data_IF_928592808581
#
_entry.id   IF_928592808581
#
_cell.length_a   1.000
_cell.length_b   1.000
_cell.length_c   1.000
_cell.angle_alpha   90.00
_cell.angle_beta   90.00
_cell.angle_gamma   90.00
#
_symmetry.space_group_name_H-M   'P 1'
#
loop_
_entity.id
_entity.type
_entity.pdbx_description
1 polymer ?
#
# COMPACT_ATOMS: atom_id res chain seq x y z
N UNK A 1 -24.42 2.65 -8.61
CA UNK A 1 -24.22 2.95 -10.18
C UNK A 1 -23.52 2.08 -10.60
N UNK A 2 -23.14 0.62 -11.29
CA UNK A 2 -21.89 0.06 -11.81
C UNK A 2 -22.31 0.93 -13.23
N UNK A 3 -21.23 1.47 -13.84
CA UNK A 3 -20.85 2.03 -14.87
C UNK A 3 -20.51 1.33 -15.99
N UNK A 4 -21.13 0.46 -17.11
CA UNK A 4 -20.58 -0.48 -17.96
C UNK A 4 -20.63 0.43 -18.84
N UNK A 5 -19.15 0.28 -19.50
CA UNK A 5 -18.96 0.81 -21.02
C UNK A 5 -18.20 2.21 -20.48
N UNK A 6 -16.73 2.56 -20.36
CA UNK A 6 -15.97 3.01 -21.04
C UNK A 6 -15.78 4.44 -21.35
N UNK A 7 -16.95 5.22 -21.26
CA UNK A 7 -16.87 6.64 -21.14
C UNK A 7 -16.17 7.55 -20.43
N UNK A 8 -15.52 8.69 -20.86
CA UNK A 8 -14.57 8.74 -19.81
C UNK A 8 -15.47 10.12 -18.57
N UNK A 9 -15.52 10.20 -17.72
CA UNK A 9 -16.30 11.10 -16.86
C UNK A 9 -15.45 12.97 -16.73
N UNK A 10 -16.18 13.73 -17.23
CA UNK A 10 -15.72 14.94 -17.21
C UNK A 10 -16.76 15.77 -15.75
N UNK A 11 -15.86 16.28 -14.56
CA UNK A 11 -17.09 16.55 -13.89
C UNK A 11 -16.45 18.48 -14.07
N UNK A 12 -17.50 19.19 -13.83
CA UNK A 12 -16.63 20.79 -14.05
C UNK A 12 -17.76 21.80 -13.07
N UNK A 13 -17.31 22.36 -12.85
CA UNK A 13 -18.27 23.93 -12.23
C UNK A 13 -16.94 24.87 -12.40
N UNK A 14 -17.87 26.14 -12.54
CA UNK A 14 -17.23 27.47 -12.09
C UNK A 14 -17.52 28.02 -10.63
N UNK A 15 -16.36 28.81 -10.75
CA UNK A 15 -16.65 29.42 -9.28
C UNK A 15 -16.96 28.32 -8.30
N UNK A 16 -17.59 28.73 -7.41
CA UNK A 16 -18.56 27.81 -6.14
C UNK A 16 -18.87 26.67 -6.97
N UNK A 17 -19.41 26.37 -7.96
CA UNK A 17 -20.11 25.09 -8.40
C UNK A 17 -18.63 24.49 -8.91
N UNK A 18 -17.20 24.83 -9.00
CA UNK A 18 -16.21 24.29 -9.02
C UNK A 18 -15.84 23.30 -7.98
N UNK A 19 -15.76 24.07 -6.59
CA UNK A 19 -15.56 23.74 -5.67
C UNK A 19 -16.37 22.31 -5.38
N UNK A 20 -18.08 22.61 -5.49
CA UNK A 20 -18.85 21.39 -5.53
C UNK A 20 -18.40 20.44 -6.55
N UNK A 21 -17.92 20.34 -7.47
CA UNK A 21 -17.71 19.80 -8.46
C UNK A 21 -16.37 19.16 -7.94
N UNK A 22 -15.21 19.80 -7.28
CA UNK A 22 -14.44 19.27 -6.89
C UNK A 22 -14.47 18.21 -5.59
N UNK A 23 -15.51 18.59 -4.74
CA UNK A 23 -16.04 17.89 -3.47
C UNK A 23 -16.39 16.63 -4.24
N UNK A 24 -17.07 16.67 -4.65
CA UNK A 24 -18.13 15.71 -5.46
C UNK A 24 -17.08 14.69 -6.02
N UNK A 25 -15.88 14.87 -6.77
CA UNK A 25 -14.62 13.95 -7.34
C UNK A 25 -14.37 13.51 -6.37
N UNK A 26 -13.89 14.00 -5.21
CA UNK A 26 -13.28 13.45 -3.70
C UNK A 26 -13.99 12.13 -3.40
N UNK A 27 -15.47 13.12 -3.04
CA UNK A 27 -16.59 11.59 -2.52
C UNK A 27 -16.87 10.15 -3.86
N UNK A 28 -16.30 10.29 -4.99
CA UNK A 28 -16.33 9.78 -6.34
C UNK A 28 -15.04 8.88 -6.28
N UNK A 29 -14.12 9.82 -5.89
CA UNK A 29 -12.95 8.70 -6.16
C UNK A 29 -12.18 7.78 -4.63
N UNK A 30 -13.49 8.15 -3.49
CA UNK A 30 -13.10 7.23 -2.65
C UNK A 30 -13.63 5.91 -2.78
N UNK A 31 -14.96 5.75 -3.72
CA UNK A 31 -15.55 4.95 -3.80
C UNK A 31 -15.25 4.31 -5.69
N UNK A 32 -14.22 4.19 -6.04
CA UNK A 32 -14.01 4.34 -7.89
C UNK A 32 -13.00 2.89 -7.59
N UNK A 33 -13.27 2.18 -8.41
CA UNK A 33 -12.01 1.10 -8.42
C UNK A 33 -11.61 1.49 -9.79
N UNK A 34 -10.34 1.89 -9.26
CA UNK A 34 -8.86 2.58 -10.40
C UNK A 34 -8.15 1.50 -11.50
N UNK A 35 -8.76 -0.04 -10.89
CA UNK A 35 -8.72 -0.99 -11.92
C UNK A 35 -9.22 -1.14 -13.02
N UNK A 36 -10.47 -0.94 -12.88
CA UNK A 36 -11.39 -1.43 -13.95
C UNK A 36 -12.05 -0.27 -14.85
N UNK A 37 -11.95 1.18 -14.24
CA UNK A 37 -12.57 2.06 -14.40
C UNK A 37 -11.63 3.56 -14.79
N UNK A 38 -12.29 4.25 -15.76
CA UNK A 38 -11.07 5.17 -16.26
C UNK A 38 -11.70 6.46 -15.22
N UNK A 39 -10.16 7.32 -14.97
CA UNK A 39 -10.22 8.36 -13.50
C UNK A 39 -11.15 9.14 -14.39
N UNK A 40 -11.77 9.66 -13.20
CA UNK A 40 -12.75 10.77 -13.40
C UNK A 40 -11.85 12.25 -13.66
N UNK A 41 -12.21 13.14 -14.47
CA UNK A 41 -11.95 14.24 -14.64
C UNK A 41 -12.28 15.76 -14.02
N UNK A 42 -11.52 15.82 -13.24
CA UNK A 42 -12.63 17.11 -12.65
C UNK A 42 -11.71 18.77 -13.02
N UNK A 43 -12.38 19.68 -13.96
CA UNK A 43 -11.61 20.38 -14.63
C UNK A 43 -12.75 21.84 -13.94
N UNK A 44 -11.88 22.53 -13.13
CA UNK A 44 -12.27 23.67 -12.34
C UNK A 44 -12.26 25.39 -13.08
N UNK A 45 -12.96 26.05 -13.52
CA UNK A 45 -13.13 27.73 -13.59
C UNK A 45 -13.17 28.15 -12.36
N UNK A 46 -11.70 29.19 -12.22
CA UNK A 46 -11.76 30.16 -11.07
C UNK A 46 -12.76 29.75 -9.67
N UNK A 47 -12.58 28.89 -9.18
CA UNK A 47 -12.96 28.13 -8.07
C UNK A 47 -11.83 28.89 -7.05
N UNK A 48 -12.31 28.97 -5.58
CA UNK A 48 -12.01 29.13 -4.29
C UNK A 48 -11.19 27.71 -4.23
N UNK A 49 -10.17 27.93 -3.23
CA UNK A 49 -9.37 26.98 -2.53
C UNK A 49 -10.20 25.93 -1.82
N UNK A 50 -10.28 24.88 -1.44
CA UNK A 50 -10.78 24.09 -1.11
C UNK A 50 -9.52 23.03 -0.31
N UNK A 51 -10.57 22.76 0.97
CA UNK A 51 -9.20 22.01 2.01
C UNK A 51 -8.59 22.66 2.54
N UNK A 52 -7.64 22.09 3.54
CA UNK A 52 -6.47 22.22 4.79
C UNK A 52 -5.08 21.46 4.09
N UNK A 53 -4.25 21.71 4.93
CA UNK A 53 -2.64 21.17 4.57
C UNK A 53 -3.18 19.66 4.84
N UNK A 54 -4.10 18.76 5.72
CA UNK A 54 -4.42 17.49 5.51
C UNK A 54 -4.92 17.07 4.13
N UNK A 55 -6.01 17.70 3.91
CA UNK A 55 -6.43 17.33 2.69
C UNK A 55 -5.63 17.26 1.36
N UNK A 56 -4.49 18.53 1.23
CA UNK A 56 -4.07 18.46 0.18
C UNK A 56 -2.62 17.41 0.35
N UNK A 57 -2.00 16.82 1.67
CA UNK A 57 -1.51 15.76 1.63
C UNK A 57 -2.05 14.52 1.08
N UNK A 58 -2.91 14.29 1.47
CA UNK A 58 -3.63 13.09 1.39
C UNK A 58 -4.44 12.94 -0.20
N UNK A 59 -4.62 14.33 -0.93
CA UNK A 59 -4.62 14.17 -2.43
C UNK A 59 -3.11 13.83 -3.07
N UNK A 60 -2.22 15.09 -2.38
CA UNK A 60 -1.15 14.65 -3.08
C UNK A 60 0.01 13.12 -3.29
N UNK A 61 0.07 12.76 -1.76
CA UNK A 61 0.55 11.66 -1.86
C UNK A 61 0.09 10.03 -2.74
N UNK A 62 -1.59 10.83 -3.03
CA UNK A 62 -1.74 9.70 -4.27
C UNK A 62 -2.02 10.00 -5.55
N UNK A 63 -1.12 10.00 -6.27
CA UNK A 63 -0.64 10.34 -7.86
C UNK A 63 -1.83 10.12 -8.72
N UNK A 64 -2.57 9.41 -8.47
CA UNK A 64 -3.97 8.59 -9.43
C UNK A 64 -4.99 9.67 -8.90
N UNK A 65 -4.93 9.93 -7.97
CA UNK A 65 -6.39 11.07 -6.94
C UNK A 65 -5.41 12.75 -7.79
N UNK A 66 -4.63 13.12 -7.39
CA UNK A 66 -3.67 14.47 -7.51
C UNK A 66 -3.95 14.33 -9.02
N UNK A 67 -3.86 13.36 -10.21
CA UNK A 67 -4.09 13.43 -11.71
C UNK A 67 -5.32 13.60 -11.86
N UNK A 68 -6.60 13.68 -11.35
CA UNK A 68 -8.00 13.82 -11.40
C UNK A 68 -8.06 15.12 -11.17
N UNK A 69 -7.59 16.07 -10.83
CA UNK A 69 -7.98 17.99 -11.02
C UNK A 69 -7.15 18.89 -11.31
N UNK A 70 -7.42 19.27 -12.61
CA UNK A 70 -7.20 20.55 -13.18
C UNK A 70 -8.45 22.09 -12.79
N UNK A 71 -7.31 22.90 -11.99
CA UNK A 71 -7.71 23.96 -11.85
C UNK A 71 -7.47 24.99 -13.02
N UNK A 72 -8.49 25.78 -13.55
CA UNK A 72 -7.73 26.87 -14.32
C UNK A 72 -7.98 28.42 -14.04
N UNK A 73 -7.37 29.00 -13.59
CA UNK A 73 -7.30 30.10 -13.54
C UNK A 73 -6.28 31.49 -14.13
N UNK A 74 -7.57 32.43 -14.28
CA UNK A 74 -7.33 33.28 -15.14
C UNK A 74 -6.40 34.35 -14.02
N UNK A 75 -5.81 35.44 -14.48
CA UNK A 75 -4.96 36.61 -14.11
C UNK A 75 -5.72 37.63 -13.88
N UNK A 76 -6.73 37.63 -13.85
CA UNK A 76 -8.27 39.17 -14.13
C UNK A 76 -8.86 38.33 -12.65
N UNK A 77 -8.77 36.84 -12.15
CA UNK A 77 -10.29 36.87 -11.14
C UNK A 77 -9.47 36.45 -9.96
N UNK A 78 -10.34 37.50 -9.11
CA UNK A 78 -9.87 37.88 -7.91
C UNK A 78 -10.33 36.35 -7.17
N UNK A 79 -11.34 35.48 -7.50
CA UNK A 79 -11.98 34.35 -6.68
C UNK A 79 -11.07 33.19 -5.77
N UNK A 80 -10.25 32.69 -6.66
CA UNK A 80 -9.33 31.47 -6.06
C UNK A 80 -8.34 32.01 -5.05
N UNK A 81 -8.24 33.74 -5.01
CA UNK A 81 -6.93 34.39 -4.16
C UNK A 81 -7.58 34.94 -2.75
N UNK A 82 -9.08 35.06 -2.73
CA UNK A 82 -9.92 35.61 -1.59
C UNK A 82 -9.39 34.85 -0.35
N UNK A 83 -9.48 33.57 -0.36
CA UNK A 83 -9.34 32.48 0.63
C UNK A 83 -7.57 31.99 0.70
N UNK A 84 -6.58 32.46 -0.18
CA UNK A 84 -5.15 32.51 0.73
C UNK A 84 -4.98 33.38 0.74
N UNK A 85 -5.48 35.02 0.62
CA UNK A 85 -5.27 35.99 1.76
C UNK A 85 -5.68 36.55 3.07
N UNK A 86 -6.75 35.70 3.50
CA UNK A 86 -7.33 35.89 4.49
C UNK A 86 -7.20 34.78 5.35
N UNK A 87 -6.54 33.61 5.38
CA UNK A 87 -6.18 32.51 6.65
C UNK A 87 -5.51 31.58 6.31
N UNK A 88 -4.78 31.76 5.05
CA UNK A 88 -3.63 30.58 5.37
C UNK A 88 -4.01 28.92 5.45
N UNK A 89 -5.22 28.87 5.72
CA UNK A 89 -5.84 27.72 5.71
C UNK A 89 -5.73 26.60 4.91
N UNK A 90 -6.59 27.49 3.82
CA UNK A 90 -6.66 26.62 2.74
C UNK A 90 -5.28 26.19 1.78
N UNK A 91 -5.33 25.31 1.21
CA UNK A 91 -4.48 24.90 0.89
C UNK A 91 -4.43 24.10 -0.99
N UNK A 92 -3.80 24.85 -2.11
CA UNK A 92 -4.30 23.99 -3.30
C UNK A 92 -4.10 22.75 -3.55
N UNK A 93 -4.44 21.61 -4.59
CA UNK A 93 -4.16 20.24 -4.62
C UNK A 93 -4.12 20.07 -6.22
N UNK A 94 -3.40 18.69 -6.53
CA UNK A 94 -3.91 18.86 -8.29
C UNK A 94 -3.41 19.57 -8.99
N UNK A 95 -3.60 19.54 -10.39
CA UNK A 95 -2.61 20.77 -11.23
C UNK A 95 -3.43 21.94 -11.18
N UNK A 96 -2.72 23.07 -11.36
CA UNK A 96 -3.38 24.44 -11.81
C UNK A 96 -2.52 24.83 -13.21
N UNK A 97 -3.57 25.03 -14.11
CA UNK A 97 -3.52 25.84 -14.63
C UNK A 97 -3.67 27.27 -14.42
N UNK A 98 -2.63 28.15 -14.78
CA UNK A 98 -2.54 29.30 -14.55
C UNK A 98 -2.88 30.35 -16.39
N UNK A 99 -3.73 30.97 -16.41
CA UNK A 99 -3.91 32.10 -17.99
C UNK A 99 -3.68 33.10 -17.72
N UNK A 100 -3.25 33.62 -18.96
CA UNK A 100 -3.03 34.88 -18.84
C UNK A 100 -3.09 35.21 -20.69
N UNK A 101 -3.27 36.59 -20.89
CA UNK A 101 -3.55 37.05 -22.66
C UNK A 101 -1.73 36.32 -23.07
N UNK A 102 -0.85 36.77 -22.57
CA UNK A 102 0.32 36.43 -22.87
C UNK A 102 0.19 34.38 -23.39
N UNK A 103 -0.58 33.43 -22.61
CA UNK A 103 -0.32 32.12 -22.31
C UNK A 103 -1.37 31.39 -21.66
N UNK A 104 -0.53 30.37 -21.21
CA UNK A 104 -0.73 29.46 -19.79
C UNK A 104 0.38 28.87 -19.75
N UNK A 105 0.44 28.13 -18.46
CA UNK A 105 1.05 27.01 -17.48
C UNK A 105 0.94 26.31 -16.69
N UNK A 106 1.39 25.31 -16.50
CA UNK A 106 0.71 24.04 -15.95
C UNK A 106 1.81 24.25 -14.38
N UNK A 107 1.21 24.00 -13.30
CA UNK A 107 1.55 23.82 -11.86
C UNK A 107 1.29 22.98 -11.56
N UNK A 108 1.87 21.61 -10.33
CA UNK A 108 1.52 20.62 -9.38
C UNK A 108 1.97 21.60 -8.42
N UNK A 109 3.09 21.66 -7.81
CA UNK A 109 3.54 22.02 -6.60
C UNK A 109 2.97 23.31 -5.82
N UNK A 110 2.17 22.78 -4.64
CA UNK A 110 1.19 23.60 -3.82
C UNK A 110 1.48 24.57 -3.13
N UNK A 111 3.26 24.69 -3.16
CA UNK A 111 3.55 26.14 -2.93
C UNK A 111 4.35 27.17 -3.57
N UNK A 112 4.47 26.63 -4.65
CA UNK A 112 4.76 27.66 -5.61
C UNK A 112 3.22 27.78 -6.56
N UNK A 113 2.07 26.97 -6.95
CA UNK A 113 1.18 27.37 -6.52
C UNK A 113 0.91 28.83 -6.06
N UNK A 114 0.52 28.84 -4.53
CA UNK A 114 0.68 29.56 -3.69
C UNK A 114 1.32 31.02 -4.01
N UNK A 115 2.13 30.53 -4.23
CA UNK A 115 3.16 31.85 -4.48
C UNK A 115 2.88 32.74 -6.18
N UNK A 116 2.55 31.86 -6.99
CA UNK A 116 2.09 32.80 -8.04
C UNK A 116 0.35 32.94 -8.22
N UNK A 117 -0.46 32.32 -7.04
CA UNK A 117 -1.60 32.94 -7.12
C UNK A 117 -1.51 34.72 -6.53
N UNK A 118 -1.14 34.51 -5.48
CA UNK A 118 -0.25 36.06 -4.87
C UNK A 118 0.24 36.82 -5.98
N UNK A 119 1.22 36.55 -6.79
CA UNK A 119 2.02 37.54 -7.58
C UNK A 119 1.25 37.69 -8.88
N UNK A 120 0.53 36.94 -9.33
CA UNK A 120 -0.48 37.08 -10.62
C UNK A 120 -1.90 37.77 -10.49
N UNK A 121 -1.60 38.19 -9.77
CA UNK A 121 -3.28 38.78 -9.39
C UNK A 121 -2.86 40.68 -9.87
N UNK A 122 -3.49 40.82 -11.07
CA UNK A 122 -3.35 42.61 -11.89
C UNK A 122 -4.30 43.10 -11.48
N UNK A 123 -5.21 42.75 -10.78
CA UNK A 123 -6.62 43.51 -10.44
C UNK A 123 -6.30 44.52 -9.87
N UNK A 124 -7.10 45.67 -9.41
CA UNK A 124 -6.99 46.82 -8.06
C UNK A 124 -8.57 46.41 -8.12
N UNK A 125 -8.84 46.14 -6.87
CA UNK A 125 -10.07 45.04 -6.26
C UNK A 125 -11.66 45.83 -6.61
N UNK A 126 -11.34 47.37 -6.46
CA UNK A 126 -12.58 48.31 -6.22
C UNK A 126 -13.50 48.41 -7.32
N UNK A 127 -13.05 47.90 -8.94
CA UNK A 127 -13.98 48.48 -10.02
C UNK A 127 -14.09 47.53 -11.03
N UNK A 128 -13.75 45.97 -10.48
CA UNK A 128 -13.92 45.05 -11.75
C UNK A 128 -14.79 44.62 -11.52
N UNK A 129 -15.87 44.79 -12.62
CA UNK A 129 -17.20 44.01 -13.06
C UNK A 129 -16.77 41.93 -13.11
N UNK A 130 -17.57 41.40 -12.40
CA UNK A 130 -17.51 39.85 -11.97
C UNK A 130 -18.22 39.57 -13.42
N UNK A 131 -19.27 39.65 -14.33
CA UNK A 131 -19.19 39.64 -15.20
C UNK A 131 -18.55 39.49 -16.26
N UNK A 132 -17.17 40.23 -16.66
CA UNK A 132 -15.81 40.62 -17.43
C UNK A 132 -14.79 39.91 -17.27
N UNK A 133 -15.05 39.14 -15.80
CA UNK A 133 -14.09 37.92 -15.20
C UNK A 133 -14.54 36.35 -15.79
N UNK A 134 -15.89 36.06 -15.85
CA UNK A 134 -16.69 35.10 -16.02
C UNK A 134 -16.26 35.15 -17.84
N UNK A 135 -16.55 36.24 -18.65
CA UNK A 135 -16.35 36.32 -20.03
C UNK A 135 -14.84 35.50 -20.46
N UNK A 136 -14.21 36.00 -19.54
CA UNK A 136 -12.79 35.76 -19.63
C UNK A 136 -12.02 34.64 -20.00
N UNK A 137 -13.13 33.25 -19.33
CA UNK A 137 -12.64 32.06 -19.48
C UNK A 137 -13.30 31.73 -20.58
N UNK A 138 -14.71 32.24 -21.02
CA UNK A 138 -14.67 31.51 -22.76
C UNK A 138 -13.95 31.62 -23.82
N UNK A 139 -13.40 33.25 -23.75
CA UNK A 139 -12.19 33.67 -24.52
C UNK A 139 -11.12 33.16 -24.91
N UNK A 140 -10.73 32.73 -23.49
CA UNK A 140 -9.05 31.91 -22.57
C UNK A 140 -9.22 30.62 -23.74
N UNK A 141 -9.99 29.92 -23.58
CA UNK A 141 -10.40 28.43 -24.08
C UNK A 141 -10.48 28.70 -25.08
N UNK A 142 -10.97 29.56 -25.98
CA UNK A 142 -11.12 29.85 -27.56
C UNK A 142 -9.54 30.45 -27.95
N UNK A 143 -9.02 31.08 -27.89
CA UNK A 143 -7.68 31.72 -28.00
C UNK A 143 -6.66 30.75 -27.78
N UNK A 144 -6.86 29.69 -26.22
CA UNK A 144 -5.65 28.07 -26.35
C UNK A 144 -5.95 27.62 -27.94
N UNK A 145 -7.23 27.24 -27.81
CA UNK A 145 -7.86 26.14 -29.40
C UNK A 145 -7.47 27.03 -30.24
N UNK A 146 -7.15 27.77 -30.72
CA UNK A 146 -6.50 29.09 -32.00
C UNK A 146 -5.16 28.83 -31.49
N UNK A 147 -4.44 29.26 -30.52
CA UNK A 147 -2.63 28.99 -30.74
C UNK A 147 -2.20 27.94 -30.59
N UNK A 148 -3.05 26.49 -30.58
CA UNK A 148 -2.62 24.65 -30.74
C UNK A 148 -2.45 24.81 -32.09
N UNK A 149 -3.05 25.48 -33.26
CA UNK A 149 -2.93 25.43 -34.56
C UNK A 149 -1.85 26.29 -34.92
N UNK A 150 -1.98 27.58 -34.46
CA UNK A 150 -0.93 28.62 -34.29
C UNK A 150 0.72 28.28 -33.66
N UNK A 151 1.55 27.46 -33.93
CA UNK A 151 2.75 27.93 -32.88
C UNK A 151 3.12 28.86 -33.13
N UNK A 152 3.43 29.84 -32.36
CA UNK A 152 3.94 31.39 -32.33
C UNK A 152 5.73 30.64 -31.77
N UNK A 153 6.41 31.10 -33.13
CA UNK A 153 7.92 30.67 -33.10
C UNK A 153 8.76 31.53 -32.53
N UNK A 154 8.21 32.50 -32.01
CA UNK A 154 9.19 33.89 -31.63
C UNK A 154 9.45 33.88 -29.84
N UNK A 155 10.95 33.01 -29.28
CA UNK A 155 11.14 33.92 -28.31
C UNK A 155 12.10 33.65 -28.41
N UNK A 156 13.23 34.67 -28.24
CA UNK A 156 14.63 34.72 -28.49
C UNK A 156 15.01 34.26 -27.22
N UNK A 157 16.09 33.13 -27.18
CA UNK A 157 16.43 31.83 -26.15
C UNK A 157 18.25 32.66 -26.00
N UNK A 158 18.03 33.02 -24.52
CA UNK A 158 19.50 33.25 -24.33
C UNK A 158 20.19 32.24 -23.94
N UNK A 159 21.01 31.73 -24.93
CA UNK A 159 21.53 30.38 -24.62
C UNK A 159 22.65 30.22 -23.18
N UNK A 160 22.47 31.14 -22.56
CA UNK A 160 23.43 31.58 -21.00
C UNK A 160 22.82 30.83 -19.83
N UNK A 161 21.56 30.63 -20.25
CA UNK A 161 21.04 30.34 -19.28
C UNK A 161 20.72 28.96 -18.34
N UNK A 162 20.77 28.35 -17.91
CA UNK A 162 20.62 26.78 -17.12
C UNK A 162 19.39 26.39 -17.83
N UNK A 163 19.17 25.21 -18.59
CA UNK A 163 18.00 25.01 -19.23
C UNK A 163 16.44 24.53 -18.33
N UNK A 164 16.57 24.37 -17.14
CA UNK A 164 15.40 24.58 -16.09
C UNK A 164 15.10 25.99 -15.50
N UNK A 165 15.92 26.52 -15.43
CA UNK A 165 16.03 28.15 -15.29
C UNK A 165 14.85 28.77 -16.52
N UNK A 166 15.35 28.55 -17.40
CA UNK A 166 14.95 29.07 -19.23
C UNK A 166 13.08 29.07 -19.50
N UNK A 167 13.40 27.17 -18.81
CA UNK A 167 12.05 26.58 -18.48
C UNK A 167 10.88 27.28 -17.76
N UNK A 168 11.26 27.59 -16.24
CA UNK A 168 10.46 28.28 -15.96
C UNK A 168 10.25 29.54 -15.97
N UNK A 169 11.18 30.55 -16.56
CA UNK A 169 11.16 32.01 -17.31
C UNK A 169 9.97 31.89 -17.86
N UNK A 170 10.00 30.76 -19.09
CA UNK A 170 9.08 30.57 -20.13
C UNK A 170 8.08 30.69 -19.62
N UNK A 171 7.23 29.55 -18.21
CA UNK A 171 6.26 29.97 -17.95
C UNK A 171 5.96 30.43 -17.30
N UNK A 172 6.45 31.42 -16.26
CA UNK A 172 6.22 32.49 -15.69
C UNK A 172 5.87 33.53 -16.51
N UNK A 173 6.85 34.06 -18.00
CA UNK A 173 6.07 35.24 -18.86
C UNK A 173 4.30 34.40 -19.46
N UNK A 174 4.53 33.31 -19.72
CA UNK A 174 3.41 33.01 -20.12
C UNK A 174 1.82 33.24 -19.39
N UNK A 175 2.07 33.68 -18.02
CA UNK A 175 1.39 33.39 -16.99
C UNK A 175 1.34 35.25 -16.95
N UNK A 176 2.03 35.72 -17.32
CA UNK A 176 1.89 37.62 -17.12
C UNK A 176 2.86 38.06 -16.13
N UNK A 177 3.90 36.96 -15.82
CA UNK A 177 5.01 37.27 -14.63
C UNK A 177 6.34 38.26 -15.59
N UNK A 178 6.85 38.70 -16.51
CA UNK A 178 7.70 39.56 -16.97
C UNK A 178 8.94 39.99 -16.42
N UNK A 179 10.52 39.74 -16.55
CA UNK A 179 11.25 39.99 -15.36
C UNK A 179 12.09 41.34 -15.92
N UNK A 180 11.28 42.15 -16.65
CA UNK A 180 12.15 43.23 -17.17
C UNK A 180 10.92 44.29 -17.03
N UNK A 181 9.54 44.03 -16.11
CA UNK A 181 8.65 44.79 -16.19
C UNK A 181 8.25 45.41 -14.76
N UNK A 182 8.48 47.10 -14.74
CA UNK A 182 8.40 47.32 -13.20
C UNK A 182 7.20 46.99 -12.25
N UNK A 183 7.47 45.30 -11.85
CA UNK A 183 6.45 45.05 -10.94
C UNK A 183 6.32 44.85 -9.88
N UNK A 184 5.40 45.62 -8.52
CA UNK A 184 5.89 45.51 -6.95
C UNK A 184 6.38 44.42 -6.69
N UNK A 185 6.38 43.24 -7.49
CA UNK A 185 7.19 41.64 -7.21
C UNK A 185 8.49 41.66 -7.52
N UNK A 186 9.12 40.70 -6.22
CA UNK A 186 10.17 40.41 -6.89
C UNK A 186 10.30 39.42 -8.06
N UNK A 187 10.36 38.96 -9.47
CA UNK A 187 10.47 37.77 -10.00
C UNK A 187 11.73 36.86 -10.06
N UNK A 188 12.97 37.74 -9.56
CA UNK A 188 14.13 37.12 -9.49
C UNK A 188 13.79 36.02 -8.63
N UNK A 189 13.42 36.73 -7.09
CA UNK A 189 13.00 35.60 -6.05
C UNK A 189 11.97 34.34 -6.28
N UNK A 190 10.78 34.50 -6.90
CA UNK A 190 10.10 33.94 -7.64
C UNK A 190 10.67 32.41 -8.23
N UNK A 191 11.42 32.85 -9.72
CA UNK A 191 12.10 32.31 -10.24
C UNK A 191 12.90 30.99 -9.77
N UNK A 192 14.07 31.65 -8.27
CA UNK A 192 15.00 30.83 -7.55
C UNK A 192 13.96 29.82 -6.43
N UNK A 193 12.67 30.56 -6.33
CA UNK A 193 11.79 29.31 -5.58
C UNK A 193 11.28 28.42 -5.68
N UNK A 194 10.88 28.76 -7.61
CA UNK A 194 10.49 27.53 -7.98
C UNK A 194 11.17 26.40 -8.80
N UNK A 195 12.37 26.99 -8.99
CA UNK A 195 13.76 25.86 -9.21
C UNK A 195 14.09 25.23 -8.29
N UNK A 196 14.05 25.70 -6.77
CA UNK A 196 14.31 25.26 -5.65
C UNK A 196 13.41 23.83 -5.56
N UNK A 197 11.94 24.38 -5.57
CA UNK A 197 10.95 23.45 -5.35
C UNK A 197 10.71 22.56 -6.83
N UNK A 198 11.09 22.46 -7.93
CA UNK A 198 11.03 21.63 -9.34
C UNK A 198 12.24 20.42 -8.56
N UNK A 199 13.64 21.13 -8.00
CA UNK A 199 14.15 20.25 -7.80
C UNK A 199 13.88 19.34 -7.03
N UNK A 200 13.10 19.75 -5.43
CA UNK A 200 12.91 19.13 -4.54
C UNK A 200 12.12 17.80 -4.97
N UNK A 201 10.86 18.51 -5.81
CA UNK A 201 9.68 17.55 -6.63
C UNK A 201 10.64 16.20 -7.23
N UNK A 202 11.69 16.93 -8.04
CA UNK A 202 12.25 15.66 -9.18
C UNK A 202 12.94 14.91 -8.12
N UNK A 203 13.94 14.94 -6.54
CA UNK A 203 14.57 14.18 -6.00
C UNK A 203 13.21 13.17 -5.28
N UNK A 204 11.78 13.77 -4.80
CA UNK A 204 10.87 13.16 -4.38
C UNK A 204 10.08 12.23 -5.07
N UNK A 205 10.15 12.59 -6.54
CA UNK A 205 9.91 11.45 -7.30
C UNK A 205 10.56 9.94 -7.48
N UNK A 206 12.02 10.61 -6.89
CA UNK A 206 12.96 9.36 -7.83
C UNK A 206 12.41 8.33 -6.33
N UNK A 207 12.63 8.86 -5.51
CA UNK A 207 12.27 8.03 -4.28
C UNK A 207 10.74 7.56 -4.11
N UNK A 208 10.10 7.87 -4.61
CA UNK A 208 8.69 7.19 -4.78
C UNK A 208 9.09 5.57 -5.04
N UNK A 209 8.37 4.90 -3.98
CA UNK A 209 8.28 3.64 -4.39
C UNK A 209 7.73 3.19 -5.35
N UNK A 210 7.79 2.35 -6.09
CA UNK A 210 7.46 1.97 -7.03
C UNK A 210 7.19 0.06 -7.26
N UNK A 211 6.31 -0.50 -6.37
CA UNK A 211 6.10 -1.79 -6.09
C UNK A 211 5.98 -2.96 -7.71
N UNK A 212 5.97 -2.10 -8.65
CA UNK A 212 6.15 -2.94 -9.93
C UNK A 212 7.35 -3.38 -10.32
N UNK A 213 8.71 -2.00 -10.29
CA UNK A 213 9.86 -2.18 -10.48
C UNK A 213 10.51 -3.32 -9.33
N UNK A 214 10.30 -3.21 -8.30
CA UNK A 214 10.83 -4.27 -6.92
C UNK A 214 10.04 -5.86 -7.69
N UNK A 215 9.00 -5.66 -7.88
CA UNK A 215 8.39 -7.24 -8.03
C UNK A 215 9.36 -8.26 -9.04
N UNK A 216 10.08 -8.31 -10.09
CA UNK A 216 10.86 -9.04 -10.58
C UNK A 216 11.54 -9.74 -9.78
N UNK A 217 12.40 -8.91 -8.55
CA UNK A 217 13.81 -9.20 -7.84
C UNK A 217 12.66 -9.53 -6.58
N UNK A 218 11.47 -9.30 -6.08
CA UNK A 218 10.47 -10.38 -5.05
C UNK A 218 10.20 -11.69 -5.36
N UNK A 219 9.98 -11.87 -6.66
CA UNK A 219 9.78 -13.34 -6.88
C UNK A 219 10.62 -14.09 -7.48
N UNK A 220 11.81 -13.89 -7.76
CA UNK A 220 13.35 -14.10 -7.62
C UNK A 220 13.68 -15.08 -5.96
N UNK A 221 13.44 -13.93 -4.97
CA UNK A 221 13.72 -14.65 -4.15
C UNK A 221 12.84 -15.41 -3.04
N UNK A 222 11.43 -15.21 -3.66
CA UNK A 222 10.69 -15.89 -3.30
C UNK A 222 10.49 -17.72 -3.95
N UNK A 223 11.19 -17.56 -5.28
CA UNK A 223 11.22 -18.49 -5.60
C UNK A 223 12.69 -19.26 -5.47
N UNK A 224 14.03 -18.85 -4.64
CA UNK A 224 14.51 -19.66 -3.68
C UNK A 224 14.01 -19.89 -2.58
N UNK A 225 13.11 -19.33 -2.15
CA UNK A 225 12.44 -20.24 -0.71
C UNK A 225 12.33 -21.47 -0.68
N UNK A 226 10.96 -21.02 -2.00
CA UNK A 226 10.33 -22.51 -2.14
C UNK A 226 11.33 -23.66 -3.06
N UNK A 227 12.23 -23.24 -3.13
CA UNK A 227 13.19 -24.17 -3.31
C UNK A 227 14.36 -24.66 -2.45
N UNK A 228 14.26 -23.95 -0.92
CA UNK A 228 14.79 -24.20 0.02
C UNK A 228 14.02 -25.31 1.23
N UNK A 229 12.38 -24.22 1.13
CA UNK A 229 11.51 -25.19 1.46
C UNK A 229 12.01 -27.11 0.90
N UNK A 230 11.21 -27.33 -0.24
CA UNK A 230 11.80 -28.32 -0.78
C UNK A 230 13.15 -29.03 -0.78
N UNK A 231 13.87 -28.88 -0.30
CA UNK A 231 14.97 -29.07 0.26
C UNK A 231 15.14 -30.05 1.35
N UNK A 232 14.86 -28.36 2.56
CA UNK A 232 14.10 -29.37 3.89
C UNK A 232 13.32 -30.27 3.75
N UNK A 233 12.54 -30.19 2.95
CA UNK A 233 11.19 -31.72 2.88
C UNK A 233 11.85 -33.12 2.57
N UNK A 234 12.71 -32.57 1.08
CA UNK A 234 13.54 -33.91 0.99
C UNK A 234 14.37 -34.59 2.02
N UNK A 235 15.27 -33.53 2.69
CA UNK A 235 15.92 -33.99 4.12
C UNK A 235 14.90 -34.42 5.41
N UNK A 236 13.34 -34.95 4.89
CA UNK A 236 12.68 -35.20 6.20
C UNK A 236 12.69 -33.97 7.24
N UNK A 237 13.04 -33.21 7.22
CA UNK A 237 13.06 -32.27 8.69
C UNK A 237 11.68 -30.97 8.29
N UNK A 238 11.68 -30.73 7.07
CA UNK A 238 10.77 -29.26 6.56
C UNK A 238 11.36 -28.08 7.09
N UNK A 239 10.98 -27.40 6.27
CA UNK A 239 11.55 -26.04 6.58
C UNK A 239 11.88 -24.95 7.25
N UNK A 240 10.93 -25.04 8.46
CA UNK A 240 10.72 -24.54 9.52
C UNK A 240 11.58 -25.11 10.26
N UNK A 241 11.70 -26.14 10.86
CA UNK A 241 12.86 -27.09 11.79
C UNK A 241 14.36 -27.06 11.07
N UNK A 242 14.27 -27.31 9.52
CA UNK A 242 15.68 -27.15 8.77
C UNK A 242 16.38 -25.29 9.53
N UNK A 243 15.66 -24.59 9.79
CA UNK A 243 15.89 -23.04 9.98
C UNK A 243 16.20 -22.83 10.97
N UNK A 244 15.11 -23.05 12.02
CA UNK A 244 15.48 -23.23 13.75
C UNK A 244 16.47 -23.69 13.60
N UNK A 245 17.30 -25.42 13.12
CA UNK A 245 18.18 -25.82 13.97
C UNK A 245 19.33 -25.02 13.47
N UNK A 246 19.51 -24.18 12.00
CA UNK A 246 20.94 -23.89 11.69
C UNK A 246 21.21 -25.06 10.57
N UNK A 247 20.48 -26.14 10.72
CA UNK A 247 21.07 -27.30 10.40
C UNK A 247 21.88 -27.63 8.80
N UNK A 248 21.69 -26.46 8.23
CA UNK A 248 22.34 -26.05 6.65
C UNK A 248 22.67 -24.91 6.02
N UNK A 249 24.65 -24.53 6.50
CA UNK A 249 24.85 -23.66 6.18
C UNK A 249 24.80 -23.42 4.10
N UNK A 250 24.29 -24.69 3.61
CA UNK A 250 24.15 -24.43 1.73
C UNK A 250 24.01 -23.46 1.21
N UNK A 251 25.36 -22.29 0.91
CA UNK A 251 25.11 -21.48 0.09
C UNK A 251 23.87 -20.38 -0.43
N UNK A 252 22.85 -20.69 0.03
CA UNK A 252 21.51 -19.89 -0.36
C UNK A 252 21.45 -19.04 1.36
N UNK A 253 21.62 -18.05 1.08
CA UNK A 253 21.21 -16.82 1.67
C UNK A 253 19.76 -16.53 2.04
N UNK A 254 19.21 -18.01 2.94
CA UNK A 254 17.60 -18.04 2.95
C UNK A 254 17.38 -16.15 3.74
N UNK A 255 18.23 -16.30 5.16
CA UNK A 255 18.11 -14.72 5.37
C UNK A 255 17.76 -13.41 5.02
N UNK A 256 19.30 -13.36 3.62
CA UNK A 256 18.72 -12.34 2.67
C UNK A 256 17.81 -12.33 2.19
N UNK A 257 17.27 -13.82 1.45
CA UNK A 257 15.56 -13.60 0.73
C UNK A 257 14.79 -12.57 2.13
N UNK A 258 15.01 -13.52 2.77
CA UNK A 258 13.66 -13.56 4.14
C UNK A 258 14.03 -11.54 3.95
N UNK A 259 15.25 -11.08 4.81
CA UNK A 259 15.05 -9.66 4.63
C UNK A 259 14.76 -8.56 3.55
N UNK A 260 15.11 -9.13 2.04
CA UNK A 260 14.41 -8.42 0.94
C UNK A 260 13.87 -8.39 0.87
N UNK A 261 12.10 -9.50 0.96
CA UNK A 261 11.12 -9.73 0.77
C UNK A 261 10.70 -9.18 2.05
N UNK A 262 10.96 -8.81 3.56
CA UNK A 262 10.29 -8.35 4.50
C UNK A 262 10.58 -6.54 4.29
N UNK A 263 12.02 -6.70 3.77
CA UNK A 263 11.95 -4.71 3.49
C UNK A 263 10.75 -4.94 2.55
N UNK A 264 10.43 -5.12 1.67
CA UNK A 264 9.74 -4.76 0.22
C UNK A 264 7.88 -5.19 1.00
N UNK A 265 7.55 -6.08 1.73
CA UNK A 265 6.45 -6.00 1.92
C UNK A 265 6.10 -4.88 3.08
N UNK A 266 7.37 -4.44 4.10
CA UNK A 266 6.74 -3.31 5.13
C UNK A 266 7.09 -2.00 4.47
N UNK A 267 7.52 -2.06 3.32
CA UNK A 267 7.92 -0.53 2.69
C UNK A 267 6.41 -0.48 1.86
N UNK A 268 5.72 -1.78 1.29
CA UNK A 268 4.53 -1.56 0.43
C UNK A 268 2.82 -1.38 2.07
N UNK A 269 3.25 -2.29 3.11
CA UNK A 269 2.38 -1.51 3.44
C UNK A 269 2.11 -0.60 4.26
N UNK A 270 3.60 0.01 4.53
CA UNK A 270 3.45 1.39 4.98
C UNK A 270 3.18 2.20 4.12
N UNK A 271 3.42 2.38 2.64
CA UNK A 271 2.66 3.50 1.86
C UNK A 271 1.18 3.03 1.72
N UNK A 272 0.77 1.80 1.79
CA UNK A 272 -0.75 1.47 1.74
C UNK A 272 -1.71 2.56 2.69
N UNK A 273 -0.66 2.13 3.83
CA UNK A 273 -1.08 2.56 5.64
C UNK A 273 -1.42 4.40 5.04
N UNK A 274 -0.54 4.63 4.10
CA UNK A 274 -0.41 6.71 3.73
C UNK A 274 -1.54 6.70 3.14
N UNK A 275 -2.08 5.95 2.54
CA UNK A 275 -2.96 6.29 1.36
C UNK A 275 -3.87 6.63 1.87
N UNK A 276 -5.44 7.96 1.72
CA UNK A 276 -6.71 8.02 1.56
C UNK A 276 -7.45 6.85 2.28
N UNK A 277 -7.99 5.90 2.76
CA UNK A 277 -8.17 4.59 3.23
C UNK A 277 -10.20 4.85 3.42
N UNK A 278 -10.64 4.31 2.73
CA UNK A 278 -11.91 3.63 2.63
C UNK A 278 -11.79 2.19 3.22
N UNK A 279 -12.81 2.07 4.60
CA UNK A 279 -12.76 0.40 5.04
C UNK A 279 -12.94 -0.40 3.48
N UNK A 280 -12.24 -1.37 3.81
CA UNK A 280 -11.81 -2.31 2.89
C UNK A 280 -11.25 -1.85 1.38
N UNK A 281 -10.72 -0.95 1.07
CA UNK A 281 -9.70 -0.80 -0.18
C UNK A 281 -8.15 -0.72 -0.03
N UNK A 282 -7.90 -0.99 0.78
CA UNK A 282 -6.34 -0.94 1.44
C UNK A 282 -5.08 -1.77 0.26
N UNK A 283 -5.87 -2.42 -0.11
CA UNK A 283 -4.74 -2.96 -1.11
C UNK A 283 -5.54 -3.56 -2.76
N UNK A 284 -5.07 -3.52 -3.87
CA UNK A 284 -5.08 -3.89 -5.05
C UNK A 284 -5.52 -5.86 -4.69
N UNK A 285 -6.41 -5.85 -5.38
CA UNK A 285 -6.50 -7.69 -5.21
C UNK A 285 -5.21 -8.62 -5.56
N UNK A 286 -4.60 -8.59 -6.58
CA UNK A 286 -3.17 -8.68 -6.90
C UNK A 286 -1.96 -8.53 -6.25
N UNK A 287 -1.98 -7.59 -5.24
CA UNK A 287 -0.94 -7.40 -3.95
C UNK A 287 -1.47 -8.23 -2.78
N UNK A 288 -2.73 -8.08 -2.51
CA UNK A 288 -3.46 -9.15 -1.41
C UNK A 288 -2.96 -10.58 -1.46
N UNK A 289 -3.00 -11.31 -2.83
CA UNK A 289 -2.50 -12.78 -3.14
C UNK A 289 -1.05 -12.36 -2.61
N UNK A 290 -0.35 -11.89 -3.21
CA UNK A 290 1.16 -11.95 -3.32
C UNK A 290 2.00 -11.73 -1.73
N UNK A 291 1.00 -10.75 -1.32
CA UNK A 291 1.18 -10.37 0.56
C UNK A 291 0.41 -11.49 1.23
N UNK A 292 -0.09 -12.29 0.96
CA UNK A 292 -0.88 -13.92 1.78
C UNK A 292 0.55 -15.00 1.37
N UNK A 293 0.88 -15.23 0.51
CA UNK A 293 1.79 -15.84 -0.09
C UNK A 293 3.10 -15.72 0.71
N UNK A 294 3.27 -14.17 0.84
CA UNK A 294 4.52 -14.36 1.73
C UNK A 294 4.13 -14.27 2.71
N UNK A 295 3.45 -13.81 3.44
CA UNK A 295 2.90 -14.12 5.17
C UNK A 295 3.48 -15.84 5.11
N UNK A 296 2.24 -16.34 4.45
CA UNK A 296 2.34 -17.83 4.84
C UNK A 296 3.83 -18.58 4.31
N UNK A 297 4.52 -17.86 3.98
CA UNK A 297 5.93 -18.36 3.61
C UNK A 297 7.35 -18.00 4.96
N UNK A 298 6.76 -16.88 4.99
CA UNK A 298 8.17 -15.79 5.57
C UNK A 298 7.49 -16.21 7.39
N UNK A 299 6.07 -16.21 7.58
CA UNK A 299 5.95 -15.69 9.07
C UNK A 299 6.41 -17.02 9.71
N UNK A 300 6.29 -18.08 9.56
CA UNK A 300 7.14 -19.45 10.32
C UNK A 300 8.23 -18.97 10.51
N UNK A 301 9.34 -18.38 9.12
CA UNK A 301 10.68 -18.52 9.44
C UNK A 301 11.21 -17.21 10.85
N UNK A 302 10.40 -16.64 11.00
CA UNK A 302 10.40 -15.45 12.06
C UNK A 302 9.99 -16.00 13.18
N UNK A 303 8.89 -17.01 12.93
CA UNK A 303 8.33 -17.49 14.45
C UNK A 303 9.38 -18.48 14.53
N UNK A 304 10.15 -18.88 14.18
CA UNK A 304 11.35 -19.52 14.21
C UNK A 304 12.54 -19.09 14.85
N UNK A 305 12.86 -17.84 14.48
CA UNK A 305 13.82 -16.98 14.54
C UNK A 305 13.29 -16.57 16.49
N UNK A 306 12.33 -15.89 16.47
CA UNK A 306 11.70 -15.57 18.02
C UNK A 306 11.68 -16.72 19.30
N UNK A 307 11.06 -17.91 18.41
CA UNK A 307 11.44 -19.24 19.89
C UNK A 307 12.97 -19.47 20.23
N UNK A 308 13.65 -19.61 18.94
CA UNK A 308 14.84 -19.72 19.38
C UNK A 308 15.74 -19.16 20.25
N UNK A 309 15.58 -17.40 20.19
CA UNK A 309 16.01 -16.82 21.11
C UNK A 309 15.06 -17.06 22.40
N UNK A 310 14.80 -18.18 22.97
CA UNK A 310 14.10 -18.04 24.16
C UNK A 310 13.01 -17.61 24.76
N UNK A 311 12.31 -16.76 23.44
CA UNK A 311 10.93 -15.89 23.54
C UNK A 311 9.87 -16.95 23.66
N UNK A 312 8.40 -16.36 24.03
CA UNK A 312 7.01 -16.89 24.32
C UNK A 312 6.25 -15.60 23.93
N UNK A 313 4.80 -16.35 23.46
CA UNK A 313 4.13 -15.32 23.20
C UNK A 313 3.98 -14.42 21.85
N UNK A 314 4.34 -15.15 20.55
CA UNK A 314 4.70 -14.54 19.55
C UNK A 314 3.48 -13.39 19.19
N UNK A 315 2.38 -14.24 19.29
CA UNK A 315 0.70 -13.54 18.93
C UNK A 315 1.12 -12.58 19.00
N UNK A 316 0.96 -12.21 20.59
CA UNK A 316 0.48 -11.35 21.37
C UNK A 316 1.69 -10.16 21.48
N UNK A 317 2.71 -10.92 21.66
CA UNK A 317 4.15 -9.14 21.87
C UNK A 317 5.07 -9.51 21.04
N UNK A 318 5.18 -10.75 20.03
CA UNK A 318 6.68 -10.69 18.82
C UNK A 318 6.00 -10.48 17.28
N UNK A 319 4.95 -10.49 17.26
CA UNK A 319 4.08 -10.29 15.75
C UNK A 319 4.30 -9.04 14.78
N UNK A 320 5.39 -8.98 13.99
CA UNK A 320 5.16 -7.79 13.04
C UNK A 320 4.34 -7.30 12.63
N UNK A 321 3.95 -5.48 12.51
CA UNK A 321 2.50 -5.01 12.13
C UNK A 321 2.36 -5.40 10.79
N UNK A 322 3.38 -5.42 10.03
CA UNK A 322 3.10 -5.82 8.79
C UNK A 322 2.43 -7.43 8.24
N UNK A 323 2.57 -7.83 9.13
CA UNK A 323 1.47 -9.48 8.85
C UNK A 323 -0.04 -8.80 9.69
N UNK A 324 0.44 -8.84 10.34
CA UNK A 324 -1.30 -8.20 11.05
C UNK A 324 -1.98 -7.08 10.24
N UNK A 325 -1.90 -6.29 9.36
CA UNK A 325 -2.34 -5.68 8.45
C UNK A 325 -2.69 -6.30 7.16
N UNK A 326 -1.69 -7.18 6.56
CA UNK A 326 -2.09 -8.08 5.52
C UNK A 326 -2.95 -8.84 5.73
N UNK A 327 -2.86 -9.43 6.81
CA UNK A 327 -4.26 -10.76 7.18
C UNK A 327 -5.39 -9.82 7.44
N UNK A 328 -5.29 -8.67 8.40
CA UNK A 328 -6.62 -7.46 8.14
C UNK A 328 -7.50 -7.69 7.04
N UNK A 329 -6.10 -7.39 5.87
CA UNK A 329 -6.89 -6.60 4.93
C UNK A 329 -7.14 -7.84 3.82
N UNK A 330 -6.62 -9.32 3.62
CA UNK A 330 -7.38 -10.66 3.59
C UNK A 330 -8.94 -10.96 4.07
N UNK A 331 -8.99 -10.78 5.04
CA UNK A 331 -9.83 -10.83 6.15
C UNK A 331 -11.44 -10.17 5.93
N UNK A 332 -10.83 -8.73 5.52
CA UNK A 332 -11.73 -7.84 5.19
C UNK A 332 -12.30 -7.86 3.66
N UNK A 333 -11.82 -8.89 2.80
CA UNK A 333 -11.81 -8.54 1.08
C UNK A 333 -12.56 -10.22 1.04
N UNK A 334 -12.40 -11.10 2.64
CA UNK A 334 -13.21 -12.68 2.21
C UNK A 334 -14.58 -12.61 2.20
N UNK A 335 -15.44 -12.69 1.40
CA UNK A 335 -16.75 -13.26 1.50
C UNK A 335 -16.98 -14.72 2.77
N UNK A 336 -17.98 -14.30 3.44
CA UNK A 336 -17.87 -15.19 4.36
C UNK A 336 -18.23 -17.16 3.84
N UNK A 337 -17.26 -17.50 4.44
CA UNK A 337 -16.90 -18.99 3.65
C UNK A 337 -17.73 -19.75 3.10
N UNK A 338 -18.26 -20.36 2.01
CA UNK A 338 -18.54 -21.32 1.51
C UNK A 338 -18.00 -22.44 1.84
N UNK A 339 -18.65 -23.56 2.02
CA UNK A 339 -18.30 -25.42 2.36
C UNK A 339 -16.85 -25.65 1.85
N UNK A 340 -16.17 -26.43 2.49
CA UNK A 340 -15.42 -26.92 2.02
C UNK A 340 -14.70 -27.29 0.40
N UNK A 341 -13.77 -26.37 0.28
CA UNK A 341 -14.06 -27.18 -1.21
C UNK A 341 -13.20 -28.12 -1.50
N UNK A 342 -14.20 -28.79 -2.50
CA UNK A 342 -13.25 -30.42 -3.59
C UNK A 342 -12.02 -29.82 -3.78
N UNK A 343 -11.88 -28.73 -4.30
CA UNK A 343 -10.35 -28.29 -4.80
C UNK A 343 -9.14 -28.41 -4.00
N UNK A 344 -9.49 -27.87 -2.34
CA UNK A 344 -8.08 -28.01 -1.63
C UNK A 344 -8.07 -29.24 -1.15
N UNK A 345 -8.63 -30.45 -1.33
CA UNK A 345 -8.20 -32.21 -1.54
C UNK A 345 -6.88 -32.17 -2.30
N UNK A 346 -7.60 -31.99 -3.66
CA UNK A 346 -6.53 -31.99 -4.88
C UNK A 346 -5.05 -31.35 -4.85
N UNK A 347 -4.86 -30.28 -3.74
CA UNK A 347 -3.37 -29.98 -4.08
C UNK A 347 -3.19 -29.80 -3.02
N UNK A 348 -3.20 -30.67 -1.85
CA UNK A 348 -2.77 -30.59 -0.37
C UNK A 348 -1.44 -30.73 0.07
N UNK A 349 -0.85 -31.63 -0.97
CA UNK A 349 0.93 -31.37 -1.16
C UNK A 349 1.75 -30.43 -1.19
N UNK A 350 1.24 -29.35 -1.95
CA UNK A 350 2.09 -28.27 -2.35
C UNK A 350 1.21 -26.88 -1.25
N UNK A 351 0.20 -27.08 -0.36
CA UNK A 351 -0.17 -26.01 0.12
C UNK A 351 0.96 -25.20 1.05
N UNK A 352 1.19 -23.85 1.19
CA UNK A 352 1.09 -23.32 2.52
C UNK A 352 0.39 -23.55 3.66
N UNK A 353 0.28 -23.57 4.84
CA UNK A 353 -0.47 -23.54 5.67
C UNK A 353 -0.97 -22.21 5.95
N UNK A 354 -2.43 -22.34 5.65
CA UNK A 354 -2.83 -21.10 6.04
C UNK A 354 -3.29 -20.29 6.51
N UNK A 355 -2.66 -20.82 8.20
CA UNK A 355 -3.08 -20.32 9.19
C UNK A 355 -1.19 -20.51 9.12
N UNK A 356 -0.61 -18.59 8.95
CA UNK A 356 0.79 -18.39 9.05
C UNK A 356 1.40 -18.32 10.57
N UNK A 357 0.89 -18.45 11.47
CA UNK A 357 1.19 -18.66 12.79
C UNK A 357 0.86 -19.94 13.50
N UNK A 358 0.80 -21.06 12.95
CA UNK A 358 0.39 -22.26 13.47
C UNK A 358 1.84 -22.73 13.74
N UNK A 359 2.95 -22.43 13.33
CA UNK A 359 3.96 -22.91 14.13
C UNK A 359 4.44 -22.05 15.62
N UNK A 360 3.91 -20.82 16.02
CA UNK A 360 3.93 -20.47 17.43
C UNK A 360 2.74 -20.86 18.11
N UNK A 361 1.72 -21.83 17.93
CA UNK A 361 0.92 -22.30 18.60
C UNK A 361 1.68 -23.76 18.87
N UNK A 362 2.58 -23.97 17.81
CA UNK A 362 3.48 -25.54 18.28
C UNK A 362 4.16 -25.19 19.46
N UNK A 363 5.06 -23.90 19.26
CA UNK A 363 5.73 -23.80 20.42
C UNK A 363 5.58 -23.74 21.41
N UNK A 364 4.35 -23.04 21.59
CA UNK A 364 3.40 -22.79 22.93
C UNK A 364 3.21 -23.70 23.51
N UNK A 365 2.28 -24.63 22.51
CA UNK A 365 2.09 -26.07 22.86
C UNK A 365 3.30 -27.00 23.51
N UNK A 366 4.67 -27.42 22.88
CA UNK A 366 5.67 -27.72 23.00
C UNK A 366 6.50 -27.16 24.49
N UNK A 367 6.41 -25.54 24.78
CA UNK A 367 6.07 -25.45 26.08
C UNK A 367 5.53 -25.79 27.29
N UNK A 368 4.03 -25.66 27.14
CA UNK A 368 2.78 -26.29 28.14
C UNK A 368 3.69 -27.85 28.22
N UNK A 369 3.96 -28.68 27.31
CA UNK A 369 4.65 -30.09 27.50
C UNK A 369 5.75 -29.92 28.26
N UNK A 370 6.38 -29.17 28.47
CA UNK A 370 7.97 -29.14 29.17
C UNK A 370 7.41 -28.83 30.44
N UNK A 371 6.25 -28.03 30.55
CA UNK A 371 5.75 -27.48 32.02
C UNK A 371 5.40 -28.60 32.79
N UNK A 372 4.84 -29.73 32.09
CA UNK A 372 4.01 -30.38 32.46
C UNK A 372 4.72 -31.84 33.78
N UNK A 373 6.40 -31.77 32.59
CA UNK A 373 7.07 -33.13 32.86
C UNK A 373 8.37 -32.14 33.71
N UNK A 374 8.43 -30.62 33.78
CA UNK A 374 8.96 -30.01 34.78
C UNK A 374 8.75 -30.84 36.17
N UNK A 375 9.46 -30.49 36.89
CA UNK A 375 9.92 -30.86 38.50
C UNK A 375 9.42 -29.59 39.59
N UNK A 376 9.46 -28.35 38.59
CA UNK A 376 9.19 -27.08 39.28
C UNK A 376 7.70 -26.63 39.08
N UNK A 377 6.71 -27.34 38.45
CA UNK A 377 5.70 -26.22 38.24
C UNK A 377 4.87 -26.27 39.42
N UNK A 378 3.86 -25.41 39.47
CA UNK A 378 2.28 -25.62 40.45
C UNK A 378 1.81 -26.26 39.75
N UNK A 379 0.36 -26.89 40.39
CA UNK A 379 -0.95 -27.31 40.25
C UNK A 379 -1.04 -26.65 39.74
N UNK A 380 -1.29 -25.36 39.36
CA UNK A 380 -2.34 -24.34 39.07
C UNK A 380 -1.84 -24.13 37.60
N UNK A 381 -0.41 -24.21 36.99
CA UNK A 381 0.03 -24.21 35.92
C UNK A 381 -0.24 -25.22 35.40
N UNK A 382 0.38 -26.60 35.66
CA UNK A 382 0.06 -27.82 35.56
C UNK A 382 -1.72 -27.87 34.73
N UNK A 383 -1.99 -27.69 35.56
CA UNK A 383 -4.00 -27.50 34.86
C UNK A 383 -3.82 -26.62 34.00
N UNK A 384 -3.46 -25.40 33.82
CA UNK A 384 -3.84 -24.58 32.88
C UNK A 384 -3.02 -25.01 31.31
N UNK A 385 -1.56 -25.72 31.82
CA UNK A 385 -0.91 -26.67 30.82
C UNK A 385 -1.75 -26.97 29.92
N UNK A 386 -2.19 -28.20 30.68
CA UNK A 386 -3.14 -29.33 30.19
C UNK A 386 -4.29 -28.68 29.42
N UNK A 387 -4.96 -27.31 29.58
CA UNK A 387 -6.27 -26.96 29.10
C UNK A 387 -5.55 -26.38 27.61
N UNK A 388 -4.72 -26.01 27.73
CA UNK A 388 -3.88 -25.45 26.38
C UNK A 388 -3.62 -26.74 25.48
N UNK A 389 -3.10 -27.45 25.84
CA UNK A 389 -3.07 -28.42 24.94
C UNK A 389 -4.40 -29.15 24.46
N UNK A 390 -5.00 -29.52 25.46
CA UNK A 390 -6.65 -29.57 24.68
C UNK A 390 -6.91 -28.84 23.43
N UNK A 391 -6.81 -27.71 23.81
CA UNK A 391 -7.54 -26.40 22.84
C UNK A 391 -6.33 -26.35 21.64
N UNK A 392 -4.86 -26.78 21.89
CA UNK A 392 -4.37 -26.96 20.79
C UNK A 392 -4.76 -28.42 19.96
N UNK A 393 -4.75 -29.73 20.50
CA UNK A 393 -5.71 -30.79 19.53
C UNK A 393 -6.41 -30.40 18.84
N UNK A 394 -7.43 -29.73 19.50
CA UNK A 394 -8.23 -29.35 19.08
C UNK A 394 -8.16 -28.62 17.69
N UNK A 395 -7.34 -27.32 17.87
CA UNK A 395 -6.89 -26.41 16.69
C UNK A 395 -6.18 -27.63 15.57
N UNK A 396 -5.36 -28.01 15.76
CA UNK A 396 -4.40 -29.13 15.02
C UNK A 396 -5.44 -30.09 14.16
N UNK A 397 -6.69 -30.79 14.66
CA UNK A 397 -7.25 -31.68 14.14
C UNK A 397 -8.62 -30.63 13.40
N UNK A 398 -8.61 -29.82 13.71
CA UNK A 398 -9.34 -28.64 12.99
C UNK A 398 -8.78 -28.06 11.34
N UNK A 399 -7.87 -27.78 11.45
CA UNK A 399 -6.69 -27.97 10.56
C UNK A 399 -6.77 -29.05 9.48
N UNK A 400 -6.76 -30.04 10.23
CA UNK A 400 -5.90 -31.14 9.48
C UNK A 400 -7.88 -31.75 8.53
N UNK A 401 -8.48 -31.79 9.55
CA UNK A 401 -10.24 -31.85 9.07
C UNK A 401 -10.23 -31.32 7.50
N UNK A 402 -10.22 -30.15 7.42
CA UNK A 402 -10.30 -28.59 6.56
C UNK A 402 -9.47 -28.69 5.86
N UNK A 403 -8.04 -29.55 5.71
CA UNK A 403 -6.72 -29.72 4.41
C UNK A 403 -6.05 -28.55 4.37
N UNK A 404 -6.32 -27.79 5.49
CA UNK A 404 -5.78 -25.58 5.80
C UNK A 404 -4.35 -25.83 6.36
N UNK A 405 -3.52 -26.92 6.62
CA UNK A 405 -2.13 -27.20 7.20
C UNK A 405 -1.09 -27.89 6.06
N UNK A 406 0.14 -27.73 5.37
CA UNK A 406 0.77 -28.09 4.73
C UNK A 406 0.86 -29.74 5.54
N UNK A 407 1.26 -30.93 4.82
CA UNK A 407 1.88 -31.84 4.94
C UNK A 407 3.21 -32.35 5.44
N UNK A 408 4.14 -30.93 5.52
CA UNK A 408 5.12 -31.12 6.16
C UNK A 408 5.42 -31.29 7.72
N UNK A 409 4.49 -30.90 7.76
CA UNK A 409 4.32 -30.81 9.68
C UNK A 409 4.50 -32.42 9.83
N UNK A 410 4.27 -33.16 9.28
CA UNK A 410 4.14 -34.94 9.53
C UNK A 410 5.93 -35.29 9.08
N UNK A 411 6.86 -34.54 8.74
CA UNK A 411 8.05 -34.93 8.73
C UNK A 411 8.24 -35.58 10.11
N UNK A 412 9.13 -36.39 10.03
CA UNK A 412 9.87 -37.24 11.08
C UNK A 412 10.72 -36.27 11.69
N UNK A 413 11.37 -35.38 11.60
CA UNK A 413 12.36 -34.45 11.84
C UNK A 413 11.22 -33.00 12.52
N UNK A 414 10.17 -33.36 12.18
CA UNK A 414 9.50 -31.69 12.42
C UNK A 414 9.09 -31.41 13.74
N UNK A 415 8.71 -30.33 13.86
CA UNK A 415 8.81 -29.88 16.09
C UNK A 415 7.07 -30.35 15.93
N UNK A 416 5.93 -30.41 15.31
CA UNK A 416 4.72 -30.93 15.09
C UNK A 416 5.20 -32.20 15.86
N UNK A 417 5.83 -33.20 15.00
CA UNK A 417 6.44 -34.63 15.45
C UNK A 417 6.82 -34.72 16.60
N UNK A 418 7.46 -33.91 17.27
CA UNK A 418 8.16 -33.65 18.56
C UNK A 418 7.09 -33.46 19.59
N UNK A 419 6.19 -32.63 18.90
CA UNK A 419 4.88 -32.20 20.47
C UNK A 419 4.07 -33.57 20.08
N UNK A 420 3.87 -34.16 19.24
CA UNK A 420 3.36 -35.05 19.12
C UNK A 420 3.57 -36.29 19.72
N UNK A 421 5.05 -36.65 20.22
CA UNK A 421 5.45 -37.86 20.71
C UNK A 421 5.61 -37.61 22.07
N UNK A 422 5.99 -35.97 22.52
CA UNK A 422 5.82 -35.56 23.76
C UNK A 422 4.59 -35.70 24.49
N UNK A 423 3.40 -35.12 23.61
CA UNK A 423 1.55 -35.39 24.26
C UNK A 423 0.97 -36.75 24.14
N UNK A 424 1.67 -37.57 23.33
CA UNK A 424 1.21 -38.54 23.81
C UNK A 424 1.83 -39.39 24.66
N UNK A 425 2.93 -39.22 25.56
CA UNK A 425 3.51 -39.71 26.62
C UNK A 425 2.77 -39.03 27.81
N UNK A 426 2.61 -38.13 27.86
CA UNK A 426 1.61 -37.10 29.06
C UNK A 426 0.28 -37.51 29.35
N UNK A 427 -0.71 -37.88 28.03
CA UNK A 427 -1.55 -38.54 28.13
C UNK A 427 -2.18 -39.92 28.49
N UNK A 428 -1.02 -40.81 28.11
CA UNK A 428 -0.84 -41.76 28.24
C UNK A 428 -1.67 -43.02 27.10
N UNK A 429 -1.48 -44.16 26.93
CA UNK A 429 -2.24 -44.39 25.40
C UNK A 429 -3.20 -45.28 25.89
N UNK A 430 -3.90 -44.87 27.11
CA UNK A 430 -5.45 -45.23 26.94
C UNK A 430 -6.19 -44.00 26.80
N UNK A 431 -5.49 -42.38 26.18
CA UNK A 431 -6.15 -41.26 26.25
C UNK A 431 -6.65 -41.93 24.62
N UNK A 432 -8.03 -41.04 23.85
CA UNK A 432 -8.43 -41.57 22.68
C UNK A 432 -9.24 -40.23 22.40
N UNK A 433 -8.98 -39.57 21.40
CA UNK A 433 -9.17 -38.11 20.48
C UNK A 433 -9.34 -38.64 18.87
N UNK A 434 -9.84 -37.70 18.21
CA UNK A 434 -10.22 -37.77 17.06
C UNK A 434 -8.37 -37.41 16.62
N UNK A 435 -8.00 -36.73 17.14
CA UNK A 435 -6.64 -36.35 16.61
C UNK A 435 -5.51 -37.61 16.95
N UNK A 436 -5.81 -37.81 18.26
CA UNK A 436 -4.78 -39.29 18.59
C UNK A 436 -5.17 -40.54 17.62
N UNK A 437 -6.90 -40.84 17.31
CA UNK A 437 -6.87 -41.66 16.23
C UNK A 437 -6.35 -41.34 15.13
N UNK A 438 -6.17 -40.30 14.46
CA UNK A 438 -5.56 -39.79 13.51
C UNK A 438 -4.39 -40.24 12.94
N UNK A 439 -3.85 -39.72 14.37
CA UNK A 439 -1.87 -39.71 14.18
C UNK A 439 -1.41 -41.36 14.79
N UNK A 440 -2.39 -41.90 15.46
CA UNK A 440 -1.79 -43.40 15.45
C UNK A 440 -1.58 -44.44 14.36
N UNK A 441 -2.44 -44.04 13.12
CA UNK A 441 -2.04 -44.60 11.99
C UNK A 441 -1.56 -44.20 10.70
N UNK A 442 -0.25 -44.07 10.89
CA UNK A 442 0.79 -43.95 10.23
C UNK A 442 0.43 -43.28 8.67
N UNK A 443 -0.41 -44.32 8.55
CA UNK A 443 -0.92 -44.60 6.68
C UNK A 443 -1.99 -43.30 6.53
N UNK A 444 -1.78 -42.52 7.42
CA UNK A 444 -3.29 -41.35 7.65
C UNK A 444 -2.09 -40.11 7.15
N UNK A 445 -0.60 -40.10 7.26
CA UNK A 445 0.15 -39.44 6.92
C UNK A 445 0.15 -39.08 5.51
N UNK A 446 0.31 -40.37 4.79
CA UNK A 446 0.08 -40.79 2.84
C UNK A 446 -0.98 -40.20 2.77
N UNK A 447 -1.63 -40.52 3.10
CA UNK A 447 -3.62 -40.33 2.58
C UNK A 447 -4.28 -38.78 2.90
N UNK A 448 -3.41 -38.60 3.92
CA UNK A 448 -3.41 -36.60 4.47
C UNK A 448 -3.10 -35.60 3.36
N UNK A 449 -1.45 -36.42 2.56
CA UNK A 449 -0.78 -35.47 1.63
C UNK A 449 -1.77 -35.86 0.34
N UNK A 450 -2.25 -37.34 -0.21
CA UNK A 450 -2.68 -37.09 -1.07
C UNK A 450 -4.47 -37.02 -1.09
N UNK A 451 -5.16 -36.32 -0.11
CA UNK A 451 -6.28 -35.61 -0.23
C UNK A 451 -7.51 -37.29 0.21
N UNK A 452 -7.31 -37.97 0.89
CA UNK A 452 -7.55 -39.01 0.42
C UNK A 452 -7.98 -39.41 2.01
N UNK A 453 -8.28 -38.72 3.10
CA UNK A 453 -8.00 -38.92 4.51
C UNK A 453 -9.80 -38.79 4.90
#
# INVERSE_FOLDING_TARGET
MQTTNSKPLIITGNSLGGSVASLFTISLLEKFNFLTTKHPLCITFGSPLIGDEGLQEAISKYAAWNSCFLHVVSDQDPVPRVLVSQTGVYKPFGTFLLCSKLGCSCFEDPLTILLLLKATYSGNPENQDPNLVFESYGAFVKDLNRKVIFMDTTKSFDWTTPPLRAGIITQLVAIGLVPQQPHNIDINAIITKTEIQEKKLALFKKQVFDPSRKLNKVKVHMANLEWYKKMAKDNKIGYYDSYKNESHTSDLDVVIHMKTLTCYWEELVNEAEKRPQTVGASLRTGWLFGGTNYRRMIEPLDIADYYNKGKSDYINRGRPKHYIKLEQWLNETAKPAGVPNDSMKQNVASILTEDSCFWAHVEEALISCKLLTGTGSSEMEKQSSRDSLFKFENYAYGLMKNYTVSPEIFLQGSSFMQWWREYEKIMGTSYSSNLTKLMKDYRNYDKYATGSL
#
